data_IF_265806418507
#
_entry.id   IF_265806418507
#
_cell.length_a   1.000
_cell.length_b   1.000
_cell.length_c   1.000
_cell.angle_alpha   90.00
_cell.angle_beta   90.00
_cell.angle_gamma   90.00
#
_symmetry.space_group_name_H-M   'P 1'
#
loop_
_entity.id
_entity.type
_entity.pdbx_description
1 polymer ?
#
# COMPACT_ATOMS: atom_id res chain seq x y z
N UNK A 1 -14.90 42.39 -47.56
CA UNK A 1 -13.13 41.86 -47.53
C UNK A 1 -12.26 41.97 -45.86
N UNK A 2 -12.99 41.43 -44.85
CA UNK A 2 -12.04 41.38 -43.64
C UNK A 2 -12.45 39.89 -42.68
N UNK A 3 -11.20 39.49 -42.42
CA UNK A 3 -10.99 38.05 -42.09
C UNK A 3 -11.86 37.85 -40.55
N UNK A 4 -12.24 36.43 -40.37
CA UNK A 4 -11.94 35.76 -39.58
C UNK A 4 -12.02 34.53 -39.63
N UNK A 5 -10.62 34.15 -39.78
CA UNK A 5 -10.43 32.83 -39.34
C UNK A 5 -10.57 32.53 -38.20
N UNK A 6 -11.50 31.09 -37.33
CA UNK A 6 -11.66 30.95 -36.27
C UNK A 6 -11.26 29.17 -36.42
N UNK A 7 -9.97 28.30 -35.96
CA UNK A 7 -8.97 27.51 -35.95
C UNK A 7 -10.48 27.23 -34.24
N UNK A 8 -10.85 26.15 -34.68
CA UNK A 8 -11.76 25.36 -33.18
C UNK A 8 -10.62 24.29 -33.15
N UNK A 9 -9.66 24.30 -32.64
CA UNK A 9 -8.22 23.22 -32.00
C UNK A 9 -9.04 23.07 -30.60
N UNK A 10 -10.14 21.97 -30.42
CA UNK A 10 -9.88 22.11 -29.21
C UNK A 10 -8.80 21.06 -28.66
N UNK A 11 -8.35 21.48 -27.92
CA UNK A 11 -7.45 20.95 -27.21
C UNK A 11 -7.49 20.08 -25.49
N UNK A 12 -7.97 18.76 -26.12
CA UNK A 12 -8.26 17.47 -25.34
C UNK A 12 -6.90 18.28 -24.41
N UNK A 13 -6.93 18.74 -23.62
CA UNK A 13 -5.62 18.67 -22.77
C UNK A 13 -6.29 18.78 -21.07
N UNK A 14 -5.53 17.91 -20.01
CA UNK A 14 -6.61 18.17 -18.80
C UNK A 14 -7.41 16.76 -18.45
N UNK A 15 -7.19 15.57 -18.14
CA UNK A 15 -6.99 15.02 -16.78
C UNK A 15 -6.78 13.65 -16.18
N UNK A 16 -5.57 13.86 -17.29
CA UNK A 16 -4.51 13.09 -16.68
C UNK A 16 -4.08 13.18 -14.71
N UNK A 17 -4.69 12.72 -14.01
CA UNK A 17 -4.29 13.14 -12.52
C UNK A 17 -3.34 12.12 -12.41
N UNK A 18 -2.47 13.06 -11.71
CA UNK A 18 -0.97 12.02 -11.41
C UNK A 18 -1.38 11.01 -10.26
N UNK A 19 -2.33 9.67 -11.09
CA UNK A 19 -2.89 8.55 -9.92
C UNK A 19 -0.92 8.55 -9.16
N UNK A 20 -0.81 8.63 -8.55
CA UNK A 20 0.58 8.48 -7.68
C UNK A 20 0.60 6.78 -8.02
N UNK A 21 1.76 6.86 -8.64
CA UNK A 21 1.54 5.19 -8.83
C UNK A 21 1.95 4.41 -7.76
N UNK A 22 1.41 3.39 -6.89
CA UNK A 22 1.51 2.50 -5.93
C UNK A 22 2.60 1.68 -6.48
N UNK A 23 3.77 1.72 -6.09
CA UNK A 23 4.83 1.02 -5.82
C UNK A 23 4.66 -0.08 -4.89
N UNK A 24 4.10 -1.05 -5.65
CA UNK A 24 3.96 -2.61 -5.05
C UNK A 24 5.23 -3.56 -5.72
N UNK A 25 5.95 -3.82 -5.79
CA UNK A 25 6.85 -4.55 -6.19
C UNK A 25 5.97 -6.20 -6.61
N UNK A 26 6.79 -6.27 -8.13
CA UNK A 26 6.29 -7.50 -8.42
C UNK A 26 6.22 -8.75 -7.50
N UNK A 27 5.90 -9.85 -7.68
CA UNK A 27 5.94 -11.12 -7.35
C UNK A 27 7.16 -11.93 -7.21
N UNK A 28 7.67 -12.04 -8.43
CA UNK A 28 8.50 -12.89 -8.58
C UNK A 28 9.93 -12.58 -8.03
N UNK A 29 10.14 -11.30 -7.01
CA UNK A 29 11.48 -10.82 -6.75
C UNK A 29 11.26 -10.98 -5.20
N UNK A 30 10.30 -11.02 -4.42
CA UNK A 30 9.62 -10.66 -3.54
C UNK A 30 8.97 -12.16 -2.84
N UNK A 31 8.74 -12.65 -1.00
CA UNK A 31 8.39 -13.00 -0.72
C UNK A 31 6.86 -13.18 -0.60
N UNK A 32 5.78 -13.50 -0.77
CA UNK A 32 4.33 -13.74 -1.49
C UNK A 32 3.92 -13.51 -0.54
N UNK A 33 2.92 -12.39 -0.72
CA UNK A 33 1.99 -12.30 0.34
C UNK A 33 0.75 -13.30 0.90
N UNK A 34 0.26 -13.33 1.49
CA UNK A 34 -0.67 -14.38 2.69
C UNK A 34 -1.89 -14.05 2.97
N UNK A 35 -2.78 -14.82 2.88
CA UNK A 35 -3.86 -14.66 3.55
C UNK A 35 -3.78 -13.91 5.40
N UNK A 36 -4.60 -12.76 5.28
CA UNK A 36 -4.80 -12.52 6.79
C UNK A 36 -5.47 -11.45 7.10
N UNK A 37 -6.12 -11.50 7.98
CA UNK A 37 -7.07 -10.51 9.25
C UNK A 37 -5.88 -9.81 9.96
N UNK A 38 -6.47 -8.46 9.93
CA UNK A 38 -5.41 -7.40 11.06
C UNK A 38 -6.11 -6.29 11.04
N UNK A 39 -6.21 -6.02 12.85
CA UNK A 39 -6.60 -5.00 13.41
C UNK A 39 -5.45 -3.93 12.71
N UNK A 40 -5.61 -2.84 12.20
CA UNK A 40 -4.41 -1.85 12.11
C UNK A 40 -4.68 -0.66 13.01
N UNK A 41 -4.69 0.02 13.63
CA UNK A 41 -4.27 1.12 14.42
C UNK A 41 -3.00 2.43 13.88
N UNK A 42 -4.05 2.77 13.15
CA UNK A 42 -2.91 4.22 12.46
C UNK A 42 -3.37 5.14 13.41
N UNK A 43 -2.21 6.09 13.39
CA UNK A 43 -1.85 7.29 14.84
C UNK A 43 -0.66 8.33 13.69
N UNK A 44 -1.35 9.10 13.51
CA UNK A 44 -0.92 10.37 13.02
C UNK A 44 -1.45 11.81 13.58
N UNK A 45 0.06 12.31 14.02
CA UNK A 45 -0.12 13.19 15.15
C UNK A 45 -1.24 13.00 16.12
N UNK A 46 -2.22 13.84 16.72
CA UNK A 46 -2.84 13.62 17.65
C UNK A 46 -4.12 12.60 17.40
N UNK A 47 -4.32 12.37 15.72
CA UNK A 47 -5.31 11.47 15.70
C UNK A 47 -5.24 9.74 15.76
N UNK A 48 -6.18 9.14 16.07
CA UNK A 48 -6.06 8.15 15.74
C UNK A 48 -7.50 7.04 15.30
N UNK A 49 -6.70 6.01 14.35
CA UNK A 49 -8.04 5.42 13.25
C UNK A 49 -7.40 4.18 13.52
N UNK A 50 -8.92 3.32 14.03
CA UNK A 50 -9.21 1.64 13.34
C UNK A 50 -9.64 1.62 12.91
N UNK A 51 -9.37 -0.19 11.99
CA UNK A 51 -9.34 -0.58 10.35
C UNK A 51 -9.76 -1.70 10.83
N UNK A 52 -10.12 -2.67 10.22
CA UNK A 52 -9.84 -3.73 9.78
C UNK A 52 -9.19 -4.00 8.56
N UNK A 53 -8.32 -5.00 8.41
CA UNK A 53 -7.82 -5.54 7.19
C UNK A 53 -7.72 -6.73 6.75
N UNK A 54 -8.33 -7.06 5.46
CA UNK A 54 -8.55 -8.25 5.56
C UNK A 54 -7.53 -8.59 3.72
N UNK A 55 -6.29 -9.25 3.68
CA UNK A 55 -5.64 -9.68 2.76
C UNK A 55 -6.53 -11.46 2.24
N UNK A 56 -6.76 -11.15 1.20
CA UNK A 56 -6.95 -12.43 0.35
C UNK A 56 -5.94 -12.65 -1.00
N UNK A 57 -5.41 -13.91 -0.83
CA UNK A 57 -4.58 -14.30 -2.25
C UNK A 57 -5.31 -15.50 -2.53
N UNK A 58 -5.53 -15.32 -3.82
CA UNK A 58 -5.90 -16.68 -4.86
C UNK A 58 -5.09 -16.56 -6.00
N UNK A 59 -5.12 -17.52 -6.59
CA UNK A 59 -4.58 -17.74 -8.12
C UNK A 59 -4.99 -16.89 -9.14
N UNK A 60 -6.18 -16.14 -8.80
CA UNK A 60 -6.84 -15.14 -9.65
C UNK A 60 -6.28 -13.35 -9.03
N UNK A 61 -5.79 -13.79 -8.49
CA UNK A 61 -4.81 -12.44 -7.74
C UNK A 61 -5.28 -11.90 -6.20
N UNK A 62 -4.82 -10.82 -6.01
CA UNK A 62 -5.02 -10.17 -4.25
C UNK A 62 -5.87 -9.34 -4.58
N UNK A 63 -6.68 -9.18 -3.20
CA UNK A 63 -7.62 -8.14 -2.63
C UNK A 63 -7.18 -7.87 -0.97
N UNK A 64 -7.38 -6.16 -1.12
CA UNK A 64 -7.03 -5.88 0.34
C UNK A 64 -8.59 -5.32 0.31
N UNK A 65 -9.20 -5.66 1.60
CA UNK A 65 -10.69 -5.16 1.67
C UNK A 65 -10.52 -4.29 3.00
N UNK A 66 -10.16 -2.99 3.34
CA UNK A 66 -10.58 -2.27 4.56
C UNK A 66 -12.28 -1.68 5.29
N UNK A 67 -12.05 -2.32 6.21
CA UNK A 67 -13.49 -2.13 6.75
C UNK A 67 -13.22 -1.30 7.91
N UNK A 68 -13.98 -0.57 8.48
CA UNK A 68 -14.32 -0.12 10.13
C UNK A 68 -14.00 -0.67 10.60
N UNK A 69 -14.27 -0.63 12.50
CA UNK A 69 -14.49 -1.40 13.39
C UNK A 69 -16.09 -1.82 13.35
N UNK A 70 -17.15 -1.46 13.08
CA UNK A 70 -18.26 -1.92 12.44
C UNK A 70 -18.55 -2.55 11.30
N UNK A 71 -17.55 -2.83 10.50
CA UNK A 71 -17.68 -4.17 9.40
C UNK A 71 -18.20 -3.09 7.81
N UNK A 72 -18.36 -1.86 7.81
CA UNK A 72 -18.52 -0.63 6.93
C UNK A 72 -17.34 -0.59 6.47
N UNK A 73 -17.30 -0.75 4.61
CA UNK A 73 -16.11 -1.06 3.83
C UNK A 73 -16.01 0.72 4.03
N UNK A 74 -14.74 0.55 4.16
CA UNK A 74 -13.64 1.77 3.53
C UNK A 74 -13.39 2.07 2.38
N UNK A 75 -12.06 0.47 1.72
CA UNK A 75 -12.06 1.06 0.73
C UNK A 75 -11.45 -0.93 0.30
N UNK A 76 -11.15 -0.62 -1.21
CA UNK A 76 -10.71 -2.12 -1.90
C UNK A 76 -10.16 -1.93 -2.80
N UNK A 77 -8.55 -2.60 -2.39
CA UNK A 77 -7.76 -2.22 -3.35
C UNK A 77 -7.70 -3.63 -4.08
N UNK A 78 -7.82 -3.91 -5.37
CA UNK A 78 -7.46 -5.45 -5.75
C UNK A 78 -6.18 -5.42 -7.30
N UNK A 79 -5.88 -6.38 -7.59
CA UNK A 79 -4.64 -6.90 -8.57
C UNK A 79 -4.81 -8.22 -9.55
N UNK A 80 -5.52 -8.22 -10.11
CA UNK A 80 -5.23 -9.66 -11.41
C UNK A 80 -4.56 -9.94 -11.23
N UNK A 81 -3.96 -11.10 -11.07
CA UNK A 81 -2.27 -11.36 -10.98
C UNK A 81 -0.90 -10.67 -11.51
N UNK A 82 -0.09 -11.43 -11.80
CA UNK A 82 0.66 -10.00 -12.27
C UNK A 82 1.00 -9.56 -13.00
N UNK A 83 1.81 -8.29 -12.93
CA UNK A 83 2.00 -7.38 -14.07
C UNK A 83 0.54 -6.41 -14.32
N UNK A 84 -0.23 -6.80 -13.71
CA UNK A 84 -1.84 -6.06 -13.41
C UNK A 84 -1.87 -4.85 -12.69
N UNK A 85 -2.20 -3.87 -13.08
CA UNK A 85 -2.18 -2.31 -12.43
C UNK A 85 -3.09 -2.69 -11.13
N UNK A 86 -3.09 -1.90 -9.94
CA UNK A 86 -3.84 -2.19 -9.35
C UNK A 86 -5.22 -1.36 -9.12
N UNK A 87 -6.40 -1.91 -8.67
CA UNK A 87 -7.34 -1.21 -8.95
C UNK A 87 -7.75 -0.59 -7.47
N UNK A 88 -8.45 0.71 -7.41
CA UNK A 88 -8.92 1.10 -5.75
C UNK A 88 -10.21 1.61 -5.96
N UNK A 89 -10.92 0.79 -5.14
CA UNK A 89 -12.48 1.55 -4.77
C UNK A 89 -12.47 2.17 -3.24
N UNK A 90 -12.68 3.55 -2.96
CA UNK A 90 -12.17 4.51 -1.60
C UNK A 90 -13.78 4.76 -1.58
N UNK A 91 -13.72 4.16 -0.47
CA UNK A 91 -15.13 5.08 0.12
C UNK A 91 -15.03 6.49 0.21
N UNK A 92 -16.20 7.71 0.06
CA UNK A 92 -16.07 9.04 0.65
C UNK A 92 -16.11 9.19 1.87
N UNK A 93 -16.45 8.10 3.10
CA UNK A 93 -16.56 8.14 4.17
C UNK A 93 -15.13 8.04 4.50
N UNK A 94 -14.41 7.20 4.07
CA UNK A 94 -13.09 7.40 4.58
C UNK A 94 -12.02 8.39 4.65
N UNK A 95 -11.36 8.47 5.91
CA UNK A 95 -10.82 9.64 6.15
C UNK A 95 -8.90 9.28 6.54
N UNK A 96 -8.91 8.73 6.47
CA UNK A 96 -7.37 7.97 7.30
C UNK A 96 -5.74 8.13 5.97
N UNK A 97 -4.79 8.08 5.93
CA UNK A 97 -4.48 8.29 4.99
C UNK A 97 -4.35 7.39 3.50
N UNK A 98 -3.44 7.64 2.29
CA UNK A 98 -3.69 7.47 1.22
C UNK A 98 -3.93 5.92 1.50
N UNK A 99 -5.31 4.88 0.66
CA UNK A 99 -5.43 3.63 1.14
C UNK A 99 -4.31 2.93 0.34
N UNK A 100 -3.75 3.82 -1.45
CA UNK A 100 -2.65 2.81 -1.64
C UNK A 100 -1.42 2.54 -1.09
N UNK A 101 -0.80 4.13 -0.23
CA UNK A 101 0.08 3.84 0.18
C UNK A 101 0.02 3.05 1.64
N UNK A 102 -1.00 3.25 2.12
CA UNK A 102 -1.19 2.23 3.54
C UNK A 102 -1.51 0.92 3.43
N UNK A 103 -1.88 0.21 1.85
CA UNK A 103 -1.82 -0.96 1.19
C UNK A 103 -0.22 -1.30 1.25
N UNK A 104 0.57 -0.39 0.34
CA UNK A 104 1.54 -0.67 -0.12
C UNK A 104 2.55 -1.12 1.83
N UNK A 105 2.60 -0.15 2.22
CA UNK A 105 3.38 -0.07 3.72
C UNK A 105 2.90 -1.21 4.07
N UNK A 106 1.79 -1.83 4.69
CA UNK A 106 0.88 -3.05 5.12
C UNK A 106 1.75 -4.14 3.96
N UNK A 107 1.75 -4.68 3.18
CA UNK A 107 2.28 -5.48 2.13
C UNK A 107 4.05 -5.51 2.65
N UNK A 108 4.75 -4.52 3.07
CA UNK A 108 5.94 -4.67 3.35
C UNK A 108 6.07 -4.99 4.58
N UNK A 109 5.23 -4.86 5.50
CA UNK A 109 5.49 -5.19 7.15
C UNK A 109 5.16 -6.88 6.78
N UNK A 110 3.87 -7.22 6.25
CA UNK A 110 4.26 -9.04 5.60
C UNK A 110 4.76 -9.68 5.44
N UNK A 111 6.08 -8.98 4.44
CA UNK A 111 7.53 -9.97 3.61
C UNK A 111 8.16 -9.28 5.08
N UNK A 112 8.40 -8.79 6.06
CA UNK A 112 9.01 -7.96 6.82
C UNK A 112 10.25 -9.12 7.24
N UNK A 113 10.30 -10.60 7.23
CA UNK A 113 10.86 -11.08 7.84
C UNK A 113 12.29 -12.02 6.64
N UNK A 114 11.46 -11.63 5.37
CA UNK A 114 12.18 -12.23 4.29
C UNK A 114 12.74 -11.36 2.94
N UNK A 115 12.60 -10.02 3.91
CA UNK A 115 12.91 -8.82 2.30
C UNK A 115 14.52 -8.74 2.36
N UNK A 116 14.83 -8.81 1.05
CA UNK A 116 15.98 -8.79 0.13
C UNK A 116 16.28 -7.50 -0.29
N UNK A 117 17.10 -7.31 -0.62
CA UNK A 117 17.80 -5.69 -1.22
C UNK A 117 16.95 -5.81 -2.75
N UNK A 118 17.07 -7.17 -3.30
CA UNK A 118 16.29 -7.13 -4.97
C UNK A 118 15.16 -7.35 -4.51
N UNK A 119 14.27 -7.32 -3.63
CA UNK A 119 12.87 -7.04 -3.49
C UNK A 119 12.74 -5.74 -3.37
N UNK A 120 13.44 -4.85 -2.98
CA UNK A 120 13.05 -3.53 -2.70
C UNK A 120 13.62 -2.66 -3.61
N UNK A 121 14.65 -3.03 -4.36
CA UNK A 121 15.45 -2.74 -5.63
C UNK A 121 14.22 -2.88 -6.68
N UNK A 122 13.35 -3.80 -7.04
CA UNK A 122 12.06 -4.38 -8.12
C UNK A 122 11.23 -3.21 -7.75
N UNK A 123 10.62 -2.59 -6.55
CA UNK A 123 10.25 -1.12 -6.76
C UNK A 123 11.13 0.03 -6.08
N UNK A 124 12.00 0.27 -6.97
CA UNK A 124 12.56 1.13 -6.81
C UNK A 124 13.16 1.83 -5.54
N UNK A 125 12.97 0.85 -4.57
CA UNK A 125 13.15 1.35 -3.13
C UNK A 125 14.84 0.92 -2.56
N UNK A 126 15.43 1.51 -1.48
CA UNK A 126 16.72 1.03 -0.76
C UNK A 126 16.40 0.39 0.05
N UNK A 127 17.06 -0.94 0.25
CA UNK A 127 16.74 -1.75 1.95
C UNK A 127 17.98 -1.55 2.51
N UNK A 128 17.93 -0.92 3.61
CA UNK A 128 18.88 -0.88 4.83
C UNK A 128 18.55 -2.01 6.05
N UNK A 129 19.02 -3.05 6.69
CA UNK A 129 19.05 -3.62 7.49
C UNK A 129 19.93 -3.12 8.50
N UNK A 130 20.06 -3.10 10.09
CA UNK A 130 20.84 -3.57 11.22
C UNK A 130 20.20 -3.85 12.01
N UNK A 131 20.54 -3.67 13.12
CA UNK A 131 20.24 -4.60 14.32
C UNK A 131 18.98 -4.09 15.16
N UNK A 132 18.65 -3.29 14.95
CA UNK A 132 17.11 -2.72 15.35
C UNK A 132 16.53 -2.39 14.63
N UNK A 133 16.64 -1.88 12.90
CA UNK A 133 15.22 -1.85 11.64
C UNK A 133 15.76 -2.46 10.68
N UNK A 134 14.43 -2.67 9.84
CA UNK A 134 14.42 -2.80 8.71
C UNK A 134 13.84 -1.04 7.71
N UNK A 135 14.92 -0.35 6.94
CA UNK A 135 14.56 0.72 6.14
C UNK A 135 14.40 0.29 5.17
N UNK A 136 13.20 0.71 4.79
CA UNK A 136 12.69 1.20 2.72
C UNK A 136 13.21 2.65 2.66
N UNK A 137 13.92 3.19 1.50
CA UNK A 137 13.83 4.19 1.50
C UNK A 137 13.93 4.41 -0.32
N UNK A 138 13.26 5.83 -0.38
CA UNK A 138 12.94 6.16 -2.02
C UNK A 138 13.84 7.65 -2.07
N UNK A 139 14.79 7.70 -2.35
CA UNK A 139 15.35 8.59 -2.63
C UNK A 139 16.18 9.58 -1.50
N UNK A 140 17.19 8.74 -1.18
CA UNK A 140 17.66 8.95 0.63
C UNK A 140 16.32 9.51 1.37
N UNK A 141 15.05 9.03 1.83
CA UNK A 141 14.57 9.33 2.34
C UNK A 141 13.86 8.41 3.02
N UNK A 142 13.55 8.05 4.32
CA UNK A 142 12.93 6.96 4.85
C UNK A 142 11.44 6.78 4.38
N UNK A 143 11.08 6.03 3.76
CA UNK A 143 9.71 5.88 3.06
C UNK A 143 8.92 4.81 3.92
N UNK A 144 9.72 3.86 4.35
CA UNK A 144 8.66 3.27 5.79
C UNK A 144 9.92 2.19 6.01
N UNK A 145 9.34 2.02 8.10
CA UNK A 145 10.62 1.67 8.83
C UNK A 145 9.67 0.30 9.32
N UNK A 146 10.32 -0.66 10.15
CA UNK A 146 9.42 -1.70 10.98
C UNK A 146 10.93 -2.17 12.20
N UNK A 147 10.67 -1.77 13.42
CA UNK A 147 11.29 -1.97 14.13
C UNK A 147 11.69 -3.36 15.05
N UNK A 148 12.59 -3.75 14.68
CA UNK A 148 12.47 -5.14 15.82
C UNK A 148 12.24 -5.50 16.94
N UNK A 149 12.53 -4.38 17.96
CA UNK A 149 11.92 -4.51 19.32
C UNK A 149 10.21 -4.31 19.32
N UNK A 150 9.74 -4.16 18.18
CA UNK A 150 8.41 -3.49 18.46
C UNK A 150 7.87 -4.39 17.25
N UNK A 151 7.99 -5.85 16.87
CA UNK A 151 7.67 -6.71 15.88
C UNK A 151 6.46 -6.25 15.57
N UNK A 152 5.54 -5.90 15.98
CA UNK A 152 3.84 -6.00 15.43
C UNK A 152 3.49 -3.89 15.25
N UNK A 153 4.67 -3.62 15.19
CA UNK A 153 4.70 -2.12 15.04
C UNK A 153 5.53 -1.89 13.41
N UNK A 154 5.21 -0.24 12.88
CA UNK A 154 5.95 0.05 11.61
C UNK A 154 5.52 1.43 11.43
N UNK A 155 6.48 1.89 10.55
CA UNK A 155 5.98 3.41 10.18
C UNK A 155 6.24 3.28 9.32
N UNK A 156 5.12 4.68 8.42
CA UNK A 156 5.35 5.43 6.77
C UNK A 156 4.79 6.60 6.60
N UNK A 157 6.09 7.14 6.11
CA UNK A 157 5.43 8.55 5.43
C UNK A 157 4.79 9.40 6.77
N UNK A 158 5.53 9.57 8.58
CA UNK A 158 5.09 10.09 9.19
C UNK A 158 3.64 8.78 10.10
N UNK A 159 3.37 8.37 9.53
CA UNK A 159 2.24 7.36 10.50
C UNK A 159 2.84 6.20 10.89
N UNK A 160 2.71 6.16 12.24
CA UNK A 160 2.71 4.69 13.04
C UNK A 160 1.73 3.89 12.96
N UNK A 161 2.06 2.42 12.87
CA UNK A 161 1.16 1.24 12.30
C UNK A 161 1.06 0.59 13.29
N UNK A 162 -0.19 0.14 14.10
CA UNK A 162 0.31 -0.86 15.27
C UNK A 162 -0.36 -2.33 14.21
N UNK A 163 0.17 -3.28 14.32
CA UNK A 163 -1.11 -4.74 13.80
C UNK A 163 -1.13 -5.73 14.48
N UNK A 164 -2.21 -5.93 14.61
CA UNK A 164 -2.57 -7.14 15.84
C UNK A 164 -3.42 -7.89 14.35
N UNK A 165 -2.43 -9.02 14.09
CA UNK A 165 -3.10 -10.03 12.60
C UNK A 165 -2.98 -11.26 12.94
N UNK A 166 -4.16 -11.95 12.78
CA UNK A 166 -4.82 -12.58 12.66
C UNK A 166 -3.80 -13.80 11.53
N UNK A 167 -3.33 -14.90 10.69
CA UNK A 167 -3.03 -15.71 9.78
C UNK A 167 -4.11 -16.44 9.42
N UNK A 168 -4.33 -17.03 8.06
CA UNK A 168 -5.44 -18.20 8.82
C UNK A 168 -4.42 -19.40 7.94
N UNK A 169 -3.91 -20.26 8.56
CA UNK A 169 -3.52 -21.01 8.69
C UNK A 169 -4.13 -21.75 7.20
N UNK A 170 -3.51 -22.79 5.98
CA UNK A 170 -3.70 -23.15 5.07
C UNK A 170 -3.83 -24.75 5.46
N UNK A 171 -4.88 -25.40 6.54
CA UNK A 171 -4.99 -26.61 6.54
C UNK A 171 -4.48 -27.44 5.10
N UNK A 172 -3.57 -28.02 5.34
CA UNK A 172 -3.38 -28.85 4.01
C UNK A 172 -4.02 -30.22 3.67
#
# INVERSE_FOLDING_TARGET
MKSVVRLFVFALVLLGGCARQIVLPGESVCPPLYDATALLTLREDDSSQRLILRTQVSDTGIVFVALDTLGAPLFTLQRAGDGADWQADVSKLYRGPAAGELIAAYSWWQRRAELTPECAAAAQLDLREDSEAIVLSHANRTWWRWHKAAPGQFEYADVLVRVNETRKEISE
#
